data_IF_922765352091
#
_entry.id   IF_922765352091
#
_cell.length_a   1.000
_cell.length_b   1.000
_cell.length_c   1.000
_cell.angle_alpha   90.00
_cell.angle_beta   90.00
_cell.angle_gamma   90.00
#
_symmetry.space_group_name_H-M   'P 1'
#
loop_
_entity.id
_entity.type
_entity.pdbx_description
1 polymer ?
#
# COMPACT_ATOMS: atom_id res chain seq x y z
N UNK A 1 -17.18 7.98 11.12
CA UNK A 1 -17.26 7.08 10.41
C UNK A 1 -18.28 5.90 10.32
N UNK A 2 -18.97 5.63 9.49
CA UNK A 2 -19.37 4.35 9.74
C UNK A 2 -19.11 3.19 8.39
N UNK A 3 -19.14 2.17 9.10
CA UNK A 3 -18.62 0.46 8.45
C UNK A 3 -18.25 0.82 6.89
N UNK A 4 -19.46 1.06 6.55
CA UNK A 4 -19.89 1.45 5.10
C UNK A 4 -18.81 2.30 4.13
N UNK A 5 -18.63 3.47 4.75
CA UNK A 5 -17.93 4.62 4.59
C UNK A 5 -16.16 3.80 4.47
N UNK A 6 -15.98 3.25 5.87
CA UNK A 6 -14.71 2.37 6.04
C UNK A 6 -14.41 1.20 5.32
N UNK A 7 -15.16 0.62 4.48
CA UNK A 7 -15.22 -0.30 3.52
C UNK A 7 -15.00 0.25 1.82
N UNK A 8 -15.69 1.62 1.83
CA UNK A 8 -15.57 1.99 0.64
C UNK A 8 -14.14 2.68 0.43
N UNK A 9 -13.60 3.56 1.41
CA UNK A 9 -12.35 4.08 1.80
C UNK A 9 -11.07 3.32 1.40
N UNK A 10 -11.35 1.84 1.85
CA UNK A 10 -10.21 0.68 1.71
C UNK A 10 -10.49 0.13 0.69
N UNK A 11 -11.43 0.07 -0.06
CA UNK A 11 -11.65 -0.26 -1.29
C UNK A 11 -11.02 0.54 -2.23
N UNK A 12 -10.87 1.46 -2.36
CA UNK A 12 -10.77 2.72 -3.10
C UNK A 12 -8.96 2.86 -3.14
N UNK A 13 -8.72 2.61 -1.41
CA UNK A 13 -7.01 2.35 -1.29
C UNK A 13 -6.52 1.31 -1.98
N UNK A 14 -7.05 0.17 -1.91
CA UNK A 14 -7.09 -1.26 -2.36
C UNK A 14 -6.67 -1.22 -4.01
N UNK A 15 -7.35 -0.64 -4.71
CA UNK A 15 -6.91 -0.05 -5.98
C UNK A 15 -6.43 0.68 -6.80
N UNK A 16 -5.93 1.67 -5.51
CA UNK A 16 -4.87 2.55 -5.96
C UNK A 16 -3.78 1.20 -5.55
N UNK A 17 -3.16 0.32 -5.23
CA UNK A 17 -2.30 -0.75 -5.36
C UNK A 17 -1.76 -0.96 -6.77
N UNK A 18 -2.40 -1.25 -7.71
CA UNK A 18 -2.43 -1.60 -9.43
C UNK A 18 -1.82 -0.51 -9.81
N UNK A 19 -2.20 0.61 -9.80
CA UNK A 19 -1.47 2.23 -10.27
C UNK A 19 0.26 2.34 -9.76
N UNK A 20 0.22 1.35 -8.46
CA UNK A 20 1.57 2.39 -8.00
C UNK A 20 2.69 0.81 -8.23
N UNK A 21 2.27 -0.15 -8.12
CA UNK A 21 3.01 -1.25 -8.17
C UNK A 21 2.84 -2.38 -9.42
N UNK A 22 1.81 -2.44 -9.63
CA UNK A 22 0.86 -3.49 -10.87
C UNK A 22 1.01 -2.95 -11.85
N UNK A 23 -0.08 -3.70 -13.04
CA UNK A 23 -0.29 -2.94 -14.81
C UNK A 23 -0.18 -1.90 -14.57
N UNK A 24 -0.05 -1.27 -14.10
CA UNK A 24 -0.67 0.50 -14.45
C UNK A 24 0.63 1.35 -14.25
N UNK A 25 1.58 0.55 -12.83
CA UNK A 25 2.63 0.97 -12.49
C UNK A 25 4.25 1.35 -13.18
N UNK A 26 4.10 1.25 -14.74
CA UNK A 26 5.09 2.10 -15.52
C UNK A 26 6.16 1.24 -15.19
N UNK A 27 7.02 2.35 -14.81
CA UNK A 27 8.74 1.92 -14.29
C UNK A 27 8.60 0.87 -12.97
N UNK A 28 7.18 1.38 -11.85
CA UNK A 28 7.31 0.47 -10.79
C UNK A 28 6.87 -0.58 -10.81
N UNK A 29 6.39 -1.22 -12.15
CA UNK A 29 5.46 -2.55 -12.53
C UNK A 29 6.53 -3.78 -12.14
N UNK A 30 5.93 -4.52 -11.05
CA UNK A 30 6.32 -5.77 -10.92
C UNK A 30 4.80 -7.16 -11.09
N UNK A 31 5.10 -8.45 -11.11
CA UNK A 31 4.39 -9.63 -11.60
C UNK A 31 2.84 -8.99 -10.24
N UNK A 32 1.82 -9.75 -10.74
CA UNK A 32 0.82 -9.94 -10.61
C UNK A 32 1.21 -10.26 -8.92
N UNK A 33 1.76 -11.25 -8.32
CA UNK A 33 1.96 -11.71 -7.20
C UNK A 33 2.37 -10.92 -5.90
N UNK A 34 3.24 -9.54 -6.74
CA UNK A 34 3.44 -8.41 -5.80
C UNK A 34 2.39 -7.67 -5.09
N UNK A 35 1.36 -7.16 -6.10
CA UNK A 35 0.24 -6.55 -6.04
C UNK A 35 -1.42 -7.59 -5.18
N UNK A 36 -1.36 -8.90 -5.81
CA UNK A 36 -2.05 -9.42 -4.36
C UNK A 36 -1.49 -10.11 -2.99
N UNK A 37 -0.46 -10.27 -3.15
CA UNK A 37 0.15 -9.94 -1.49
C UNK A 37 0.23 -8.53 -0.69
N UNK A 38 0.06 -7.42 -1.44
CA UNK A 38 0.15 -6.19 -0.91
C UNK A 38 -1.78 -6.17 -0.73
N UNK A 39 -2.57 -6.36 -1.63
CA UNK A 39 -4.26 -6.48 -1.29
C UNK A 39 -4.10 -7.43 -0.37
N UNK A 40 -3.58 -8.77 0.29
CA UNK A 40 -3.62 -9.50 1.30
C UNK A 40 -3.26 -8.64 2.54
N UNK A 41 -2.31 -8.44 2.58
CA UNK A 41 -1.64 -7.44 3.59
C UNK A 41 -2.58 -6.52 3.77
N UNK A 42 -3.11 -5.45 3.34
CA UNK A 42 -3.99 -4.49 3.43
C UNK A 42 -5.16 -4.91 4.23
N UNK A 43 -5.49 -5.82 3.34
CA UNK A 43 -6.86 -6.52 3.89
C UNK A 43 -6.91 -6.91 5.20
N UNK A 44 -6.28 -7.89 5.60
CA UNK A 44 -5.74 -8.45 6.22
C UNK A 44 -5.31 -7.72 7.95
N UNK A 45 -4.41 -6.64 7.51
CA UNK A 45 -4.47 -5.46 8.67
C UNK A 45 -5.61 -4.62 9.02
N UNK A 46 -6.91 -4.29 7.98
CA UNK A 46 -7.92 -3.75 8.30
C UNK A 46 -9.14 -4.53 8.77
N UNK A 47 -9.11 -5.62 9.34
CA UNK A 47 -9.59 -6.83 9.93
C UNK A 47 -10.26 -6.68 10.89
N UNK A 48 -8.90 -6.00 11.76
CA UNK A 48 -8.59 -5.83 13.02
C UNK A 48 -8.33 -4.79 13.67
N UNK A 49 -8.08 -3.59 12.71
CA UNK A 49 -7.59 -2.14 13.28
C UNK A 49 -8.54 -1.12 12.15
N UNK A 50 -8.96 -0.03 12.75
CA UNK A 50 -9.80 0.76 12.35
C UNK A 50 -8.98 1.77 11.24
N UNK A 51 -9.47 2.18 10.32
CA UNK A 51 -8.76 3.65 9.24
C UNK A 51 -8.93 4.92 10.49
N UNK A 52 -9.70 4.94 11.02
CA UNK A 52 -9.77 6.31 11.94
C UNK A 52 -8.16 5.96 12.74
N UNK A 53 -7.53 5.30 13.10
CA UNK A 53 -6.36 5.03 14.05
C UNK A 53 -5.28 4.80 12.82
N UNK A 54 -5.18 4.51 11.66
CA UNK A 54 -4.52 3.90 11.07
C UNK A 54 -4.85 4.73 9.42
N UNK A 55 -3.96 5.29 8.66
CA UNK A 55 -4.11 5.49 7.67
C UNK A 55 -4.29 4.81 6.00
N UNK A 56 -5.24 4.99 5.87
CA UNK A 56 -5.59 3.71 4.76
C UNK A 56 -3.78 3.80 3.20
N UNK A 57 -3.72 4.94 3.16
CA UNK A 57 -2.89 5.79 1.85
C UNK A 57 -1.55 5.13 2.55
N UNK A 58 -1.45 5.30 4.23
CA UNK A 58 0.39 4.80 4.61
C UNK A 58 0.29 3.15 4.68
N UNK A 59 -0.97 2.84 4.99
CA UNK A 59 -0.28 1.12 5.02
C UNK A 59 -0.98 0.41 3.69
N UNK A 60 -1.54 1.29 2.63
CA UNK A 60 -1.84 0.54 1.39
C UNK A 60 0.21 0.93 0.66
N UNK A 61 0.73 1.62 0.88
CA UNK A 61 2.19 1.56 0.21
C UNK A 61 3.34 1.06 1.15
N UNK A 62 3.23 1.24 2.50
CA UNK A 62 3.29 0.27 3.45
C UNK A 62 3.55 -1.40 2.72
N UNK A 63 2.27 -1.67 2.79
CA UNK A 63 1.76 -3.04 2.06
C UNK A 63 2.33 -3.85 0.97
N UNK A 64 2.99 -2.68 -0.18
CA UNK A 64 3.12 -3.02 -1.71
C UNK A 64 4.60 -3.01 -0.86
N UNK A 65 5.33 -2.39 0.02
CA UNK A 65 6.97 -2.21 0.03
C UNK A 65 7.11 -3.17 0.80
N UNK A 66 6.46 -3.92 1.94
CA UNK A 66 6.44 -5.50 2.23
C UNK A 66 6.08 -6.64 1.49
N UNK A 67 5.15 -6.51 0.51
CA UNK A 67 4.91 -7.31 -0.39
C UNK A 67 6.10 -7.71 -1.36
N UNK A 68 6.97 -6.71 -1.42
CA UNK A 68 7.59 -6.11 -2.79
C UNK A 68 9.15 -7.26 -1.74
N UNK A 69 9.28 -7.25 -0.71
CA UNK A 69 10.50 -7.74 -0.24
C UNK A 69 9.97 -9.10 0.33
N UNK A 70 8.90 -9.66 0.59
CA UNK A 70 8.47 -10.89 0.60
C UNK A 70 8.42 -11.84 -0.65
N UNK A 71 7.91 -11.04 -1.80
CA UNK A 71 8.51 -11.67 -2.96
C UNK A 71 9.31 -11.89 -3.26
N UNK A 72 10.53 -11.48 -2.96
CA UNK A 72 12.05 -10.97 -3.80
C UNK A 72 11.91 -10.17 -5.15
N UNK A 73 11.36 -9.62 -5.14
CA UNK A 73 11.02 -8.30 -6.16
C UNK A 73 10.85 -6.74 -5.79
N UNK A 74 11.69 -6.34 -4.80
CA UNK A 74 11.97 -5.17 -4.04
C UNK A 74 11.80 -4.16 -4.72
N UNK A 75 11.11 -3.10 -4.78
CA UNK A 75 11.01 -1.79 -4.88
C UNK A 75 11.71 -0.99 -3.61
N UNK A 76 11.97 -0.23 -4.17
CA UNK A 76 13.19 1.03 -3.14
C UNK A 76 11.83 1.89 -2.64
N UNK A 77 12.02 2.27 -1.30
CA UNK A 77 10.96 3.18 -0.27
C UNK A 77 10.83 4.30 -1.07
N UNK A 78 12.00 4.88 -1.85
CA UNK A 78 11.98 6.21 -2.37
C UNK A 78 11.13 6.08 -3.31
N UNK A 79 11.62 5.32 -4.20
CA UNK A 79 10.58 4.77 -5.65
C UNK A 79 9.33 4.66 -5.23
N UNK A 80 8.87 4.00 -4.11
CA UNK A 80 7.40 3.94 -3.71
C UNK A 80 6.87 5.57 -3.57
N UNK A 81 7.91 6.27 -2.57
CA UNK A 81 7.49 7.90 -1.81
C UNK A 81 7.61 8.39 -3.50
N UNK A 82 8.20 8.59 -4.52
CA UNK A 82 8.09 9.25 -5.60
C UNK A 82 7.05 9.02 -6.35
N UNK A 83 6.53 7.59 -6.24
CA UNK A 83 5.27 7.29 -7.00
C UNK A 83 3.94 7.67 -6.04
N UNK A 84 3.95 7.84 -4.87
CA UNK A 84 3.20 8.90 -4.36
C UNK A 84 2.63 10.23 -4.60
N UNK A 85 3.98 10.52 -4.58
CA UNK A 85 4.29 12.50 -4.95
C UNK A 85 3.86 12.66 -6.28
N UNK A 86 4.10 12.04 -7.88
CA UNK A 86 3.28 11.47 -8.50
C UNK A 86 1.66 11.71 -8.84
N UNK A 87 1.13 11.15 -7.63
CA UNK A 87 -0.22 10.72 -7.71
C UNK A 87 -0.87 12.10 -6.83
N UNK A 88 -0.60 13.16 -6.65
CA UNK A 88 -0.48 13.90 -5.55
C UNK A 88 -0.81 13.56 -4.34
N UNK A 89 -0.53 12.56 -3.65
CA UNK A 89 -0.39 11.70 -2.71
C UNK A 89 0.13 11.44 -1.81
N UNK A 90 1.47 12.31 -1.26
CA UNK A 90 2.52 12.32 -0.91
C UNK A 90 2.71 11.51 0.39
N UNK A 91 3.47 10.47 0.36
CA UNK A 91 4.13 9.63 1.89
C UNK A 91 5.55 9.52 2.05
N UNK A 92 6.20 9.87 3.04
CA UNK A 92 7.93 10.15 3.45
C UNK A 92 8.11 8.43 3.32
N UNK A 93 9.47 8.41 3.04
CA UNK A 93 10.21 7.09 3.18
C UNK A 93 10.25 6.71 4.45
N UNK A 94 9.91 7.30 5.76
CA UNK A 94 10.10 7.21 7.32
C UNK A 94 8.15 6.80 7.32
N UNK A 95 7.78 7.63 7.20
CA UNK A 95 6.73 6.79 7.03
C UNK A 95 6.38 5.30 6.49
N UNK A 96 6.66 4.95 5.29
CA UNK A 96 6.24 3.83 4.34
C UNK A 96 7.22 2.70 5.65
N UNK A 97 8.55 3.01 6.14
CA UNK A 97 9.63 2.00 7.08
C UNK A 97 8.79 1.99 8.23
N UNK A 98 8.06 3.21 9.05
CA UNK A 98 7.68 3.02 10.31
C UNK A 98 6.12 2.01 10.07
N UNK A 99 5.17 2.17 8.72
CA UNK A 99 4.37 1.34 8.64
C UNK A 99 4.36 0.24 8.13
N UNK A 100 5.74 -0.24 7.47
CA UNK A 100 6.10 -1.76 6.88
C UNK A 100 5.96 -2.66 8.65
N UNK A 101 6.42 -2.59 9.41
CA UNK A 101 6.78 -2.38 11.22
C UNK A 101 5.28 -3.00 11.73
N UNK A 102 4.11 -1.70 11.07
CA UNK A 102 3.13 -2.50 11.57
C UNK A 102 2.15 -3.51 10.88
N UNK A 103 2.40 -4.02 9.73
CA UNK A 103 2.34 -4.99 9.16
C UNK A 103 2.69 -6.37 9.50
N UNK A 104 4.13 -6.82 10.14
CA UNK A 104 4.57 -8.03 10.75
C UNK A 104 4.22 -8.21 11.38
#
# INVERSE_FOLDING_TARGET
>A
MNADEEATLLTFYAAMINPLCGRDAGPRRRPDKVADTAHQFLRRFYLSNSVVHFDPLKMMVASVFLASKVEDLTISATSLSEGTKEKKKEVSVEDIVKHELLLL
#
